data_IF_493768888514
#
_entry.id   IF_493768888514
#
_cell.length_a   1.000
_cell.length_b   1.000
_cell.length_c   1.000
_cell.angle_alpha   90.00
_cell.angle_beta   90.00
_cell.angle_gamma   90.00
#
_symmetry.space_group_name_H-M   'P 1'
#
loop_
_entity.id
_entity.type
_entity.pdbx_description
1 polymer ?
#
# COMPACT_ATOMS: atom_id res chain seq x y z
N UNK A 1 -27.58 6.41 1.97
CA UNK A 1 -26.88 6.82 2.54
C UNK A 1 -25.70 6.36 2.02
N UNK A 2 -24.59 7.36 0.56
CA UNK A 2 -24.03 6.52 -0.37
C UNK A 2 -22.87 6.72 -0.30
N UNK A 3 -22.09 7.56 1.07
CA UNK A 3 -19.97 8.14 1.10
C UNK A 3 -19.40 7.00 1.60
N UNK A 4 -19.91 6.16 2.62
CA UNK A 4 -19.19 5.10 3.55
C UNK A 4 -18.74 4.06 2.65
N UNK A 5 -19.16 3.78 2.00
CA UNK A 5 -18.64 2.43 0.51
C UNK A 5 -17.31 2.65 0.11
N UNK A 6 -17.69 4.01 -0.57
CA UNK A 6 -16.60 4.47 -1.37
C UNK A 6 -14.98 4.67 -0.27
N UNK A 7 -15.38 5.24 0.43
CA UNK A 7 -14.68 5.46 2.14
C UNK A 7 -13.83 4.12 2.17
N UNK A 8 -14.49 3.21 2.33
CA UNK A 8 -14.21 1.87 2.88
C UNK A 8 -13.37 1.17 1.58
N UNK A 9 -13.54 0.87 0.56
CA UNK A 9 -12.67 0.80 -0.91
C UNK A 9 -11.84 1.75 -1.26
N UNK A 10 -11.47 3.20 -1.05
CA UNK A 10 -10.40 3.93 -0.85
C UNK A 10 -9.43 3.14 0.56
N UNK A 11 -9.77 2.64 1.47
CA UNK A 11 -9.17 2.29 2.09
C UNK A 11 -8.60 0.91 1.87
N UNK A 12 -9.23 0.02 1.53
CA UNK A 12 -9.13 -1.22 1.15
C UNK A 12 -7.72 -1.47 0.23
N UNK A 13 -8.45 -0.53 -0.93
CA UNK A 13 -6.87 -0.14 -2.30
C UNK A 13 -6.04 0.05 -1.73
N UNK A 14 -5.83 1.36 -0.98
CA UNK A 14 -4.60 1.67 -0.20
C UNK A 14 -3.64 0.49 0.77
N UNK A 15 -4.95 0.23 1.70
CA UNK A 15 -4.07 -0.82 2.45
C UNK A 15 -3.31 -2.17 1.48
N UNK A 16 -4.49 -2.87 0.35
CA UNK A 16 -3.60 -3.36 -0.59
C UNK A 16 -1.98 -3.48 -1.43
N UNK A 17 -2.18 -1.79 -1.27
CA UNK A 17 -0.88 -1.72 -1.73
C UNK A 17 0.56 -1.78 -0.63
N UNK A 18 -0.02 -1.47 0.59
CA UNK A 18 1.24 -1.24 1.62
C UNK A 18 1.14 -2.82 2.16
N UNK A 19 0.54 -3.74 2.52
CA UNK A 19 0.87 -4.92 2.38
C UNK A 19 1.72 -5.95 1.42
N UNK A 20 1.87 -5.41 0.28
CA UNK A 20 2.39 -6.01 -1.11
C UNK A 20 3.78 -5.30 -0.84
N UNK A 21 3.91 -3.92 -0.67
CA UNK A 21 5.11 -3.46 -0.15
C UNK A 21 5.61 -3.70 0.84
N UNK A 22 5.10 -4.14 1.84
CA UNK A 22 5.71 -4.66 3.32
C UNK A 22 6.32 -6.24 2.78
N UNK A 23 5.56 -6.86 1.94
CA UNK A 23 6.35 -8.57 1.44
C UNK A 23 7.27 -8.57 0.77
N UNK A 24 7.09 -7.05 -0.04
CA UNK A 24 8.27 -7.01 -1.10
C UNK A 24 9.19 -6.39 -1.01
N UNK A 25 9.97 -5.75 0.01
CA UNK A 25 10.56 -4.68 0.52
C UNK A 25 11.67 -4.75 0.56
N UNK A 26 12.69 -6.05 0.10
CA UNK A 26 13.91 -5.91 -0.69
C UNK A 26 13.92 -5.38 -2.13
N UNK A 27 12.64 -5.69 -3.18
CA UNK A 27 12.60 -5.45 -4.29
C UNK A 27 12.64 -3.65 -4.42
N UNK A 28 11.48 -3.54 -3.30
CA UNK A 28 11.11 -2.18 -3.34
C UNK A 28 12.13 -1.01 -3.39
N UNK A 29 12.85 -1.24 -2.02
CA UNK A 29 13.77 -0.69 -1.81
C UNK A 29 14.83 -0.65 -2.91
N UNK A 30 15.18 -1.90 -3.23
CA UNK A 30 16.25 -1.60 -4.44
C UNK A 30 16.09 -0.96 -5.54
N UNK A 31 14.62 -1.15 -6.10
CA UNK A 31 14.18 -0.07 -7.15
C UNK A 31 14.14 1.31 -6.50
N UNK A 32 13.63 1.99 -5.31
CA UNK A 32 13.84 3.00 -4.92
C UNK A 32 15.05 3.70 -4.82
N UNK A 33 16.11 2.71 -4.32
CA UNK A 33 17.80 3.14 -4.61
C UNK A 33 18.26 3.16 -5.97
N UNK A 34 17.97 3.22 -7.49
CA UNK A 34 17.84 3.48 -8.26
C UNK A 34 17.05 4.74 -9.01
N UNK A 35 16.36 5.44 -8.21
CA UNK A 35 15.77 6.58 -8.57
C UNK A 35 16.71 7.84 -8.00
N UNK A 36 16.76 8.53 -9.51
CA UNK A 36 16.88 9.84 -8.95
C UNK A 36 16.17 11.00 -8.13
N UNK A 37 14.31 10.77 -8.42
CA UNK A 37 14.03 11.73 -8.49
C UNK A 37 12.87 11.13 -7.70
N UNK A 38 11.73 12.42 -7.39
CA UNK A 38 10.05 12.07 -6.66
C UNK A 38 9.40 11.12 -7.85
N UNK A 39 9.97 11.55 -9.12
CA UNK A 39 8.13 10.97 -9.81
C UNK A 39 9.17 9.13 -10.21
N UNK A 40 10.72 9.09 -10.56
CA UNK A 40 11.26 8.05 -10.49
C UNK A 40 10.73 6.93 -9.83
N UNK A 41 10.93 7.37 -7.86
CA UNK A 41 10.61 6.80 -7.34
C UNK A 41 8.85 5.84 -7.42
N UNK A 42 8.04 6.91 -7.67
CA UNK A 42 7.47 6.76 -7.98
C UNK A 42 6.44 5.75 -8.87
N UNK A 43 6.82 5.74 -10.33
CA UNK A 43 7.08 4.71 -11.22
C UNK A 43 7.84 3.74 -10.82
N UNK A 44 8.60 3.73 -10.09
CA UNK A 44 9.71 2.31 -9.86
C UNK A 44 8.66 1.71 -9.13
N UNK A 45 7.30 2.06 -7.69
CA UNK A 45 6.98 1.65 -7.26
C UNK A 45 6.11 1.46 -7.87
N UNK A 46 5.21 1.51 -8.62
CA UNK A 46 4.48 1.24 -9.18
C UNK A 46 4.49 -0.07 -10.28
N UNK A 47 5.33 -0.16 -10.38
CA UNK A 47 6.24 -1.13 -11.48
C UNK A 47 6.59 -2.06 -10.87
N UNK A 48 6.84 -2.03 -9.26
CA UNK A 48 7.23 -3.58 -8.95
C UNK A 48 6.52 -3.59 -7.97
N UNK A 49 5.35 -3.20 -7.66
CA UNK A 49 3.77 -3.39 -6.81
C UNK A 49 2.79 -3.57 -7.86
N UNK A 50 3.24 -2.78 -9.25
CA UNK A 50 1.25 -3.31 -9.63
C UNK A 50 1.05 -2.35 -9.73
N UNK A 51 0.93 -1.37 -8.89
CA UNK A 51 -0.12 -0.29 -8.11
C UNK A 51 -0.60 1.05 -8.65
N UNK A 52 -1.56 1.34 -8.37
CA UNK A 52 -2.16 2.72 -9.14
C UNK A 52 -1.16 3.92 -8.68
N UNK A 53 -1.21 5.14 -9.26
CA UNK A 53 -0.25 6.17 -8.96
C UNK A 53 -0.88 6.73 -7.80
N UNK A 54 -1.86 6.69 -6.61
CA UNK A 54 -2.44 6.84 -5.47
C UNK A 54 -1.98 5.94 -4.96
N UNK A 55 -2.02 4.92 -5.12
CA UNK A 55 -1.44 3.52 -4.30
C UNK A 55 0.41 3.98 -3.89
N UNK A 56 0.92 4.40 -5.14
CA UNK A 56 2.17 4.46 -4.97
C UNK A 56 2.41 5.49 -4.12
N UNK A 57 1.85 6.84 -4.21
CA UNK A 57 2.03 7.65 -3.16
C UNK A 57 2.15 7.22 -2.36
N UNK A 58 0.82 6.04 -1.57
CA UNK A 58 0.63 6.21 -0.07
C UNK A 58 1.58 5.13 0.31
N UNK A 59 2.20 4.64 -0.58
CA UNK A 59 3.32 3.66 -0.24
C UNK A 59 4.54 4.45 0.70
N UNK A 60 4.91 5.84 -0.43
CA UNK A 60 5.98 6.25 -0.51
C UNK A 60 5.95 7.21 0.56
N UNK A 61 4.79 7.16 1.50
CA UNK A 61 4.52 8.24 2.62
C UNK A 61 4.37 6.87 3.98
N UNK A 62 4.82 5.30 3.37
CA UNK A 62 5.12 4.31 4.36
C UNK A 62 6.54 5.01 5.07
N UNK A 63 6.12 4.85 6.37
CA UNK A 63 8.09 4.45 7.36
C UNK A 63 8.40 3.62 7.97
N UNK A 64 9.91 3.35 7.98
CA UNK A 64 10.32 2.15 7.80
C UNK A 64 9.98 1.33 9.28
N UNK A 65 9.65 2.34 10.23
CA UNK A 65 9.30 1.89 11.57
C UNK A 65 8.22 0.68 11.38
N UNK A 66 7.20 1.02 10.03
CA UNK A 66 5.73 0.43 10.53
C UNK A 66 6.55 -1.18 9.38
N UNK A 67 7.26 -1.38 8.48
CA UNK A 67 7.73 -2.71 8.67
C UNK A 67 7.74 -3.77 9.14
N UNK A 68 7.17 -3.99 10.26
CA UNK A 68 7.41 -5.03 10.84
C UNK A 68 6.28 -5.82 11.24
N UNK A 69 6.35 -7.04 11.49
CA UNK A 69 5.38 -8.41 11.51
C UNK A 69 4.34 -8.13 12.04
N UNK A 70 4.54 -7.56 13.12
CA UNK A 70 2.48 -7.05 14.10
C UNK A 70 2.24 -5.86 13.18
N UNK A 71 2.92 -5.19 12.48
CA UNK A 71 2.19 -4.03 11.43
C UNK A 71 1.49 -4.82 10.85
N UNK A 72 2.19 -5.71 10.15
CA UNK A 72 1.87 -6.61 8.60
C UNK A 72 0.43 -7.22 9.44
N UNK A 73 0.78 -7.94 10.28
CA UNK A 73 -1.08 -8.42 10.73
C UNK A 73 -1.81 -7.73 11.13
N UNK A 74 -1.56 -6.27 11.45
CA UNK A 74 -2.56 -5.15 11.61
C UNK A 74 -3.54 -5.10 10.73
N UNK A 75 -2.29 -4.83 9.74
CA UNK A 75 -2.54 -4.43 8.14
C UNK A 75 -3.69 -5.12 7.48
N UNK A 76 -3.14 -6.49 7.52
CA UNK A 76 -3.98 -7.28 7.29
C UNK A 76 -5.45 -7.71 7.81
N UNK A 77 -5.53 -7.97 9.00
CA UNK A 77 -7.11 -7.65 9.81
C UNK A 77 -7.46 -6.79 9.65
N UNK A 78 -7.01 -5.33 9.54
CA UNK A 78 -7.71 -4.23 8.96
C UNK A 78 -8.40 -4.42 7.42
N UNK A 79 -7.64 -4.57 6.58
CA UNK A 79 -8.22 -5.82 5.23
C UNK A 79 -8.72 -6.70 4.97
N UNK A 80 -9.30 -7.51 5.94
CA UNK A 80 -9.70 -8.92 5.63
C UNK A 80 -11.22 -7.73 6.62
N UNK A 81 -11.19 -7.20 7.41
CA UNK A 81 -12.45 -6.62 8.06
C UNK A 81 -13.38 -5.68 7.42
N UNK A 82 -12.27 -4.88 6.35
CA UNK A 82 -13.01 -3.66 5.31
C UNK A 82 -13.59 -4.52 4.12
N UNK A 83 -12.75 -5.89 3.73
CA UNK A 83 -13.31 -6.39 2.71
C UNK A 83 -14.50 -7.27 3.27
N UNK A 84 -14.74 -7.91 4.42
CA UNK A 84 -16.17 -8.51 4.82
C UNK A 84 -17.43 -7.60 4.79
N UNK A 85 -16.81 -6.32 5.48
CA UNK A 85 -17.75 -5.37 5.63
C UNK A 85 -18.11 -4.75 3.74
N UNK A 86 -17.36 -4.85 3.01
CA UNK A 86 -17.62 -4.27 1.28
C UNK A 86 -19.06 -5.69 0.51
N UNK A 87 -18.70 -6.59 1.41
CA UNK A 87 -19.21 -8.29 0.50
C UNK A 87 -20.38 -8.36 0.86
N UNK A 88 -20.37 -7.91 2.15
CA UNK A 88 -22.04 -7.59 3.18
C UNK A 88 -23.17 -6.58 2.48
#
# INVERSE_FOLDING_TARGET
MPDNDDAARSRAVVLAALLIAIERRDALLAALWQTEDEQGARDAVQRVLGVSEVQARAVLDLQLRRFTPATLESLRAEYDQLRHLLED
#
